data_IF_182501398686
#
_entry.id   IF_182501398686
#
_cell.length_a   1.000
_cell.length_b   1.000
_cell.length_c   1.000
_cell.angle_alpha   90.00
_cell.angle_beta   90.00
_cell.angle_gamma   90.00
#
_symmetry.space_group_name_H-M   'P 1'
#
loop_
_entity.id
_entity.type
_entity.pdbx_description
1 polymer ?
#
# COMPACT_ATOMS: atom_id res chain seq x y z
N UNK A 1 -24.99 4.35 -16.50
CA UNK A 1 -25.90 5.18 -15.58
C UNK A 1 -25.65 6.52 -15.22
N UNK A 2 -26.67 7.60 -14.96
CA UNK A 2 -26.21 8.63 -14.47
C UNK A 2 -25.58 9.02 -12.94
N UNK A 3 -24.65 9.84 -12.39
CA UNK A 3 -23.92 10.21 -11.54
C UNK A 3 -25.01 10.33 -10.52
N UNK A 4 -26.19 11.01 -10.43
CA UNK A 4 -27.42 11.18 -9.46
C UNK A 4 -28.04 9.68 -9.04
N UNK A 5 -28.06 8.94 -10.46
CA UNK A 5 -28.84 7.39 -9.96
C UNK A 5 -27.69 7.02 -9.16
N UNK A 6 -26.59 6.79 -9.53
CA UNK A 6 -25.18 5.95 -8.69
C UNK A 6 -25.54 6.51 -7.37
N UNK A 7 -25.44 7.83 -6.42
CA UNK A 7 -25.46 7.59 -5.53
C UNK A 7 -26.78 7.96 -4.81
N UNK A 8 -27.93 7.84 -5.20
CA UNK A 8 -29.54 7.23 -5.16
C UNK A 8 -29.14 6.10 -4.54
N UNK A 9 -28.85 5.09 -6.13
CA UNK A 9 -28.70 4.21 -5.59
C UNK A 9 -28.12 3.05 -4.11
N UNK A 10 -26.91 4.10 -3.96
CA UNK A 10 -26.28 3.62 -3.04
C UNK A 10 -26.98 3.98 -1.31
N UNK A 11 -27.99 5.24 -1.67
CA UNK A 11 -28.14 4.97 -0.02
C UNK A 11 -29.88 4.12 -0.53
N UNK A 12 -30.06 4.07 -1.27
CA UNK A 12 -31.29 2.85 -1.32
C UNK A 12 -30.91 1.31 -1.28
N UNK A 13 -29.59 1.11 -1.30
CA UNK A 13 -28.98 -0.64 -1.52
C UNK A 13 -28.11 -0.30 0.17
N UNK A 14 -27.97 0.38 0.93
CA UNK A 14 -27.36 0.61 2.49
C UNK A 14 -27.88 -0.52 3.10
N UNK A 15 -29.23 -0.79 2.91
CA UNK A 15 -30.38 -1.63 3.82
C UNK A 15 -30.55 -2.71 3.11
N UNK A 16 -29.62 -3.30 1.87
CA UNK A 16 -29.80 -4.68 0.96
C UNK A 16 -29.00 -5.41 1.33
N UNK A 17 -29.23 -6.64 1.07
CA UNK A 17 -28.43 -7.99 1.46
C UNK A 17 -26.55 -8.31 0.50
N UNK A 18 -25.93 -8.30 1.14
CA UNK A 18 -24.39 -8.86 0.25
C UNK A 18 -24.22 -8.71 -1.27
N UNK A 19 -25.21 -9.81 -1.74
CA UNK A 19 -25.59 -10.23 -3.09
C UNK A 19 -26.11 -9.20 -4.01
N UNK A 20 -26.93 -8.19 -3.62
CA UNK A 20 -27.58 -7.05 -4.52
C UNK A 20 -26.33 -6.32 -4.51
N UNK A 21 -25.64 -5.63 -2.96
CA UNK A 21 -24.51 -4.72 -3.54
C UNK A 21 -23.52 -5.23 -3.81
N UNK A 22 -23.07 -6.81 -4.15
CA UNK A 22 -22.33 -7.12 -4.93
C UNK A 22 -22.36 -6.73 -6.37
N UNK A 23 -23.13 -7.13 -6.63
CA UNK A 23 -23.82 -6.78 -8.30
C UNK A 23 -23.73 -5.34 -9.07
N UNK A 24 -24.24 -4.49 -7.89
CA UNK A 24 -23.91 -3.34 -8.46
C UNK A 24 -21.97 -2.37 -7.66
N UNK A 25 -21.42 -3.28 -7.09
CA UNK A 25 -20.09 -2.69 -7.36
C UNK A 25 -19.59 -3.55 -8.47
N UNK A 26 -20.22 -4.12 -9.13
CA UNK A 26 -19.41 -4.68 -10.58
C UNK A 26 -19.64 -4.05 -11.73
N UNK A 27 -21.28 -3.45 -11.27
CA UNK A 27 -21.70 -2.91 -12.39
C UNK A 27 -20.83 -1.15 -12.79
N UNK A 28 -20.57 -0.84 -11.39
CA UNK A 28 -19.58 0.16 -11.31
C UNK A 28 -18.73 0.09 -12.20
N UNK A 29 -17.88 -0.93 -12.00
CA UNK A 29 -16.81 -1.12 -13.06
C UNK A 29 -16.81 -0.97 -14.44
N UNK A 30 -18.13 -1.12 -14.77
CA UNK A 30 -17.97 -0.63 -16.18
C UNK A 30 -18.63 0.41 -16.89
N UNK A 31 -18.87 1.50 -16.23
CA UNK A 31 -18.80 2.61 -16.43
C UNK A 31 -17.82 3.72 -15.36
N UNK A 32 -17.00 3.63 -14.90
CA UNK A 32 -15.93 4.35 -14.28
C UNK A 32 -16.22 5.80 -14.13
N UNK A 33 -16.84 6.44 -13.07
CA UNK A 33 -17.03 7.75 -12.99
C UNK A 33 -16.28 8.44 -11.38
N UNK A 34 -16.24 9.96 -11.54
CA UNK A 34 -16.15 10.42 -9.78
C UNK A 34 -17.06 9.96 -8.73
N UNK A 35 -18.31 9.93 -9.27
CA UNK A 35 -19.55 9.25 -8.15
C UNK A 35 -19.13 7.54 -8.00
N UNK A 36 -18.60 7.02 -8.90
CA UNK A 36 -18.76 5.46 -8.95
C UNK A 36 -17.34 5.05 -8.26
N UNK A 37 -16.50 6.00 -8.10
CA UNK A 37 -15.11 5.77 -7.81
C UNK A 37 -15.17 6.42 -6.14
N UNK A 38 -16.20 7.45 -5.78
CA UNK A 38 -16.64 7.78 -4.07
C UNK A 38 -17.24 6.61 -3.96
N UNK A 39 -18.48 5.84 -4.43
CA UNK A 39 -18.86 5.61 -3.70
C UNK A 39 -18.09 3.64 -3.28
N UNK A 40 -17.62 3.45 -4.58
CA UNK A 40 -16.61 2.32 -4.03
C UNK A 40 -15.54 2.50 -3.22
N UNK A 41 -14.96 3.65 -2.80
CA UNK A 41 -14.16 4.17 -1.92
C UNK A 41 -15.23 4.28 -0.31
N UNK A 42 -16.27 4.73 -0.44
CA UNK A 42 -17.20 4.44 0.69
C UNK A 42 -17.48 3.03 1.34
N UNK A 43 -17.59 2.15 0.10
CA UNK A 43 -17.33 0.71 0.15
C UNK A 43 -16.31 0.38 1.45
N UNK A 44 -15.14 0.61 1.19
CA UNK A 44 -13.82 0.04 1.80
C UNK A 44 -13.87 0.82 3.62
N UNK A 45 -15.01 1.80 3.66
CA UNK A 45 -14.96 2.07 5.07
C UNK A 45 -16.46 1.50 6.03
N UNK A 46 -17.54 0.87 4.95
CA UNK A 46 -18.99 0.66 5.52
C UNK A 46 -19.46 -0.45 5.97
N UNK A 47 -18.74 -1.72 4.90
CA UNK A 47 -19.11 -2.95 4.24
C UNK A 47 -18.38 -3.64 5.35
N UNK A 48 -18.95 -4.92 4.42
CA UNK A 48 -17.97 -6.25 5.20
C UNK A 48 -16.78 -6.53 4.53
N UNK A 49 -15.84 -7.41 5.31
CA UNK A 49 -14.30 -7.58 4.38
C UNK A 49 -14.78 -8.40 2.93
N UNK A 50 -16.03 -9.10 2.70
CA UNK A 50 -16.04 -9.43 1.32
C UNK A 50 -16.72 -8.40 0.38
N UNK A 51 -17.42 -7.15 0.73
CA UNK A 51 -17.68 -6.34 -0.18
C UNK A 51 -16.48 -5.30 0.07
N UNK A 52 -15.91 -5.51 0.54
CA UNK A 52 -14.25 -4.25 0.38
C UNK A 52 -13.45 -4.85 -0.12
N UNK A 53 -13.25 -6.33 -0.19
CA UNK A 53 -12.39 -7.37 -1.16
C UNK A 53 -12.64 -6.63 -3.15
N UNK A 54 -14.09 -7.02 -2.76
CA UNK A 54 -14.54 -6.54 -4.42
C UNK A 54 -13.98 -5.06 -4.33
N UNK A 55 -14.79 -4.30 -3.74
CA UNK A 55 -14.34 -2.68 -4.17
C UNK A 55 -12.94 -2.52 -4.15
N UNK A 56 -12.02 -3.46 -3.77
CA UNK A 56 -10.81 -2.96 -3.94
C UNK A 56 -10.16 -3.67 -5.45
N UNK A 57 -10.70 -4.78 -5.49
CA UNK A 57 -10.57 -5.08 -6.92
C UNK A 57 -11.33 -4.35 -8.07
N UNK A 58 -12.11 -3.70 -7.71
CA UNK A 58 -12.79 -2.99 -8.71
C UNK A 58 -12.17 -1.41 -9.05
N UNK A 59 -11.96 -1.20 -8.13
CA UNK A 59 -10.85 0.02 -7.76
C UNK A 59 -10.03 0.12 -8.80
N UNK A 60 -8.96 -1.52 -8.10
CA UNK A 60 -7.67 -1.50 -8.60
C UNK A 60 -7.78 -1.41 -10.35
N UNK A 61 -8.87 -2.23 -10.87
CA UNK A 61 -9.26 -2.13 -12.05
C UNK A 61 -9.54 -1.05 -12.95
N UNK A 62 -9.86 0.09 -11.67
CA UNK A 62 -10.05 1.48 -13.09
C UNK A 62 -8.93 1.95 -12.86
N UNK A 63 -8.00 1.78 -12.10
CA UNK A 63 -6.06 2.26 -12.47
C UNK A 63 -6.09 3.72 -12.41
N UNK A 64 -5.17 4.54 -12.80
CA UNK A 64 -4.80 6.03 -12.39
C UNK A 64 -5.34 6.93 -11.38
N UNK A 65 -6.99 6.76 -11.81
CA UNK A 65 -8.35 7.71 -10.98
C UNK A 65 -8.30 7.91 -9.41
N UNK A 66 -7.95 6.19 -9.45
CA UNK A 66 -8.18 6.14 -7.86
C UNK A 66 -6.82 6.20 -6.54
N UNK A 67 -5.61 6.30 -7.91
CA UNK A 67 -4.34 6.32 -6.99
C UNK A 67 -4.17 7.22 -5.79
N UNK A 68 -3.88 8.09 -5.79
CA UNK A 68 -4.08 9.19 -4.79
C UNK A 68 -5.47 9.27 -3.87
N UNK A 69 -6.80 9.22 -3.84
CA UNK A 69 -7.54 8.66 -2.95
C UNK A 69 -7.20 7.60 -1.96
N UNK A 70 -6.53 6.83 -2.60
CA UNK A 70 -6.16 5.08 -1.78
C UNK A 70 -5.16 5.44 -1.42
N UNK A 71 -4.21 6.19 -1.38
CA UNK A 71 -2.93 7.03 -1.06
C UNK A 71 -3.42 7.36 0.48
N UNK A 72 -4.58 8.67 0.34
CA UNK A 72 -4.95 9.04 0.87
C UNK A 72 -5.78 7.81 2.31
N UNK A 73 -6.30 7.03 1.94
CA UNK A 73 -7.07 6.08 2.87
C UNK A 73 -5.97 4.87 3.28
N UNK A 74 -5.09 5.01 3.24
CA UNK A 74 -3.98 4.50 4.12
C UNK A 74 -3.54 5.17 4.93
N UNK A 75 -4.16 6.74 5.36
CA UNK A 75 -3.87 7.29 6.74
C UNK A 75 -5.09 7.14 7.36
N UNK A 76 -6.43 6.40 6.90
CA UNK A 76 -7.94 6.22 7.78
C UNK A 76 -7.40 5.56 9.29
N UNK A 77 -8.50 6.37 10.18
CA UNK A 77 -8.78 6.09 11.45
C UNK A 77 -8.97 4.39 11.41
N UNK A 78 -9.43 4.23 10.51
CA UNK A 78 -10.20 2.55 10.54
C UNK A 78 -9.43 1.74 9.78
N UNK A 79 -8.36 0.44 10.54
CA UNK A 79 -7.86 -0.24 10.25
C UNK A 79 -8.07 -1.00 9.08
N UNK A 80 -9.04 -1.60 8.94
CA UNK A 80 -9.70 -2.45 7.36
C UNK A 80 -9.77 -1.67 6.51
N UNK A 81 -10.08 -0.24 6.54
CA UNK A 81 -10.33 0.71 5.38
C UNK A 81 -8.62 0.71 4.69
N UNK A 82 -7.50 0.73 5.75
CA UNK A 82 -6.29 1.06 5.45
C UNK A 82 -5.31 -0.54 5.10
N UNK A 83 -6.45 -1.62 5.30
CA UNK A 83 -5.65 -2.74 4.61
C UNK A 83 -6.46 -2.82 3.36
N UNK A 84 -7.69 -2.63 2.93
CA UNK A 84 -8.20 -2.33 1.69
C UNK A 84 -7.62 -1.77 0.57
N UNK A 85 -7.03 -0.44 1.28
CA UNK A 85 -6.71 0.50 0.37
C UNK A 85 -5.21 -0.03 0.20
N UNK A 86 -4.41 -0.31 1.37
CA UNK A 86 -2.89 -1.26 0.77
C UNK A 86 -3.22 -2.39 -0.67
N UNK A 87 -4.38 -3.50 -0.23
CA UNK A 87 -4.77 -4.20 -1.09
C UNK A 87 -4.72 -3.27 -2.59
N UNK A 88 -5.59 -2.51 -2.48
CA UNK A 88 -6.53 -2.31 -3.89
C UNK A 88 -4.99 -1.54 -4.96
N UNK A 89 -3.89 -0.63 -3.78
CA UNK A 89 -2.68 -0.56 -4.46
C UNK A 89 -1.72 -1.20 -4.98
N UNK A 90 -1.72 -2.09 -4.08
CA UNK A 90 -0.73 -3.72 -4.46
C UNK A 90 -1.17 -4.22 -5.85
N UNK A 91 -2.25 -4.35 -6.09
CA UNK A 91 -2.91 -4.97 -7.25
C UNK A 91 -2.63 -3.91 -8.99
N UNK A 92 -2.90 -2.77 -8.65
CA UNK A 92 -2.47 -1.91 -9.63
C UNK A 92 -0.66 -2.19 -9.58
N UNK A 93 0.28 -2.15 -8.81
CA UNK A 93 1.31 -1.92 -8.74
C UNK A 93 2.24 -0.93 -9.49
N UNK A 94 1.17 0.54 -9.35
CA UNK A 94 1.54 1.37 -8.94
C UNK A 94 2.84 2.30 -8.35
N UNK A 95 3.68 2.66 -9.16
CA UNK A 95 5.04 3.04 -8.29
C UNK A 95 4.66 4.17 -7.31
N UNK A 96 3.56 5.32 -7.46
CA UNK A 96 3.53 6.19 -6.26
C UNK A 96 3.25 5.83 -4.97
N UNK A 97 2.32 3.97 -4.95
CA UNK A 97 1.87 3.43 -3.78
C UNK A 97 3.20 3.36 -2.75
N UNK A 98 4.35 3.56 -3.47
CA UNK A 98 5.70 2.90 -3.23
C UNK A 98 6.09 3.18 -1.42
N UNK A 99 6.12 4.59 -1.41
CA UNK A 99 6.35 4.94 -0.23
C UNK A 99 5.44 5.22 0.86
N UNK A 100 4.21 5.39 0.82
CA UNK A 100 2.80 5.39 1.53
C UNK A 100 3.05 4.05 1.98
N UNK A 101 2.57 2.73 1.36
CA UNK A 101 2.84 1.32 1.61
C UNK A 101 3.99 0.81 2.94
N UNK A 102 5.42 1.59 2.43
CA UNK A 102 6.36 1.35 3.38
C UNK A 102 6.13 1.76 4.68
N UNK A 103 6.10 2.96 4.76
CA UNK A 103 5.11 4.10 6.02
C UNK A 103 4.01 2.65 7.00
N UNK A 104 3.72 2.17 6.49
CA UNK A 104 2.34 1.27 6.56
C UNK A 104 3.30 0.10 7.27
N UNK A 105 4.45 -0.22 6.92
CA UNK A 105 5.06 -1.45 7.91
C UNK A 105 5.10 -1.67 9.38
N UNK A 106 5.20 -0.42 9.92
CA UNK A 106 5.23 -0.14 11.29
C UNK A 106 3.59 0.21 11.66
N UNK A 107 2.50 -0.18 10.98
CA UNK A 107 1.21 -0.19 11.41
C UNK A 107 0.51 -0.66 12.87
N UNK A 108 -0.11 -0.46 13.49
CA UNK A 108 0.16 -0.80 15.04
C UNK A 108 -1.43 -2.26 14.72
N UNK A 109 -1.61 -2.30 13.23
CA UNK A 109 -2.87 -3.47 13.37
C UNK A 109 -2.14 -4.17 12.33
N UNK A 110 -1.77 -5.73 12.71
CA UNK A 110 -1.58 -7.03 12.27
C UNK A 110 -1.84 -7.06 10.61
N UNK A 111 -3.29 -6.79 10.47
CA UNK A 111 -4.07 -7.18 9.20
C UNK A 111 -3.69 -6.30 8.41
N UNK A 112 -3.45 -5.14 8.92
CA UNK A 112 -2.98 -3.91 7.63
C UNK A 112 -1.27 -4.45 7.46
N UNK A 113 -0.47 -4.48 8.61
CA UNK A 113 1.25 -4.84 7.96
C UNK A 113 1.19 -6.44 6.55
N UNK A 114 -0.02 -7.55 7.33
CA UNK A 114 0.05 -8.07 6.38
C UNK A 114 -0.32 -7.36 5.02
N UNK A 115 -1.43 -6.81 5.05
CA UNK A 115 -1.81 -7.02 3.53
C UNK A 115 -0.81 -5.87 2.88
N UNK A 116 -0.19 -4.91 3.73
CA UNK A 116 1.10 -4.41 3.03
C UNK A 116 2.01 -5.14 2.48
N UNK A 117 2.55 -6.38 2.98
CA UNK A 117 3.62 -7.02 2.55
C UNK A 117 2.48 -7.84 1.45
N UNK A 118 1.78 -8.36 1.81
CA UNK A 118 1.02 -8.73 0.05
C UNK A 118 1.21 -7.09 -1.27
N UNK A 119 0.82 -6.37 -0.95
CA UNK A 119 0.87 -5.26 -1.63
C UNK A 119 2.73 -5.09 -2.47
N UNK A 120 3.77 -5.03 -1.32
CA UNK A 120 4.97 -4.66 -1.83
C UNK A 120 5.11 -5.93 -2.69
N UNK A 121 4.81 -6.63 -2.70
CA UNK A 121 5.22 -8.61 -3.43
C UNK A 121 4.43 -8.15 -4.81
N UNK A 122 3.28 -7.78 -4.93
CA UNK A 122 2.73 -7.61 -6.00
C UNK A 122 2.86 -6.19 -6.70
N UNK A 123 3.78 -5.05 -6.09
CA UNK A 123 4.42 -3.96 -6.54
C UNK A 123 5.77 -4.37 -7.51
N UNK A 124 6.42 -5.56 -6.55
CA UNK A 124 7.66 -6.17 -7.60
C UNK A 124 7.27 -6.85 -8.92
N UNK A 125 5.83 -6.60 -9.37
CA UNK A 125 6.06 -7.32 -10.48
C UNK A 125 5.67 -6.38 -11.51
N UNK A 126 6.01 -4.89 -11.41
CA UNK A 126 6.13 -3.77 -11.87
C UNK A 126 7.56 -3.41 -12.02
N UNK A 127 8.39 -2.93 -13.08
CA UNK A 127 9.69 -2.93 -12.86
C UNK A 127 9.73 -1.03 -12.24
N UNK A 128 9.34 -0.55 -12.23
CA UNK A 128 8.93 0.98 -12.29
C UNK A 128 8.83 0.97 -10.20
N UNK A 129 7.87 0.03 -10.25
CA UNK A 129 7.64 0.41 -8.89
C UNK A 129 8.69 -0.48 -7.90
N UNK A 130 8.87 -1.71 -8.50
CA UNK A 130 10.49 -2.50 -7.82
C UNK A 130 11.57 -1.83 -7.98
N UNK A 131 11.73 -0.39 -8.99
CA UNK A 131 12.77 0.48 -8.60
C UNK A 131 12.50 1.42 -7.48
N UNK A 132 11.49 1.91 -7.28
CA UNK A 132 11.00 2.72 -6.35
C UNK A 132 11.03 2.23 -5.00
N UNK A 133 11.07 0.57 -4.81
CA UNK A 133 10.94 -0.15 -3.22
C UNK A 133 12.03 -0.39 -3.00
N UNK A 134 12.97 -0.21 -4.12
CA UNK A 134 14.97 -0.12 -3.73
C UNK A 134 15.34 0.70 -3.20
N UNK A 135 14.37 2.04 -3.85
CA UNK A 135 15.10 3.43 -3.40
C UNK A 135 14.68 3.66 -2.42
N UNK A 136 13.05 3.42 -1.74
CA UNK A 136 12.55 3.43 -0.79
C UNK A 136 13.15 2.39 0.24
N UNK A 137 13.50 1.44 0.31
CA UNK A 137 14.06 0.72 1.35
C UNK A 137 15.87 0.99 1.45
N UNK A 138 16.87 1.81 0.42
CA UNK A 138 17.81 2.11 0.75
C UNK A 138 17.22 3.09 1.65
N UNK A 139 16.80 4.44 1.46
CA UNK A 139 16.61 5.77 2.35
C UNK A 139 15.90 5.49 3.43
N UNK A 140 16.00 3.79 4.49
CA UNK A 140 15.25 3.35 5.48
C UNK A 140 16.82 3.61 6.46
N UNK A 141 16.72 3.76 7.51
CA UNK A 141 18.07 3.15 8.57
C UNK A 141 18.52 1.86 8.78
N UNK A 142 19.42 1.30 8.29
CA UNK A 142 20.39 0.34 8.21
C UNK A 142 19.32 -1.30 9.14
N UNK A 143 18.49 -0.85 10.32
CA UNK A 143 17.60 -1.58 11.30
C UNK A 143 16.49 -1.91 10.62
N UNK A 144 15.60 -0.72 9.69
CA UNK A 144 14.47 -0.74 9.21
C UNK A 144 15.09 -1.70 7.55
N UNK A 145 15.99 -1.08 7.02
CA UNK A 145 15.66 -1.49 5.65
C UNK A 145 16.30 -3.21 5.59
N UNK A 146 16.64 -3.76 6.63
CA UNK A 146 17.44 -5.29 7.15
C UNK A 146 15.78 -6.08 7.57
N UNK A 147 15.42 -5.63 8.41
CA UNK A 147 14.01 -6.19 8.40
C UNK A 147 12.97 -6.00 7.22
N UNK A 148 13.19 -4.65 6.59
CA UNK A 148 12.50 -4.90 5.08
C UNK A 148 12.45 -5.57 4.67
N UNK A 149 13.32 -6.16 4.14
CA UNK A 149 14.32 -6.67 2.93
C UNK A 149 14.02 -8.29 3.80
N UNK A 150 14.42 -9.01 4.98
CA UNK A 150 14.18 -9.91 5.67
C UNK A 150 12.40 -10.50 5.25
N UNK A 151 11.95 -9.13 5.68
CA UNK A 151 10.49 -9.57 5.73
C UNK A 151 9.84 -9.88 3.98
N UNK A 152 10.08 -9.00 3.49
CA UNK A 152 10.62 -9.79 2.32
C UNK A 152 10.34 -11.08 1.69
N UNK A 153 12.08 -11.23 1.87
CA UNK A 153 12.54 -12.63 1.56
C UNK A 153 11.58 -13.82 2.05
N UNK A 154 11.49 -13.38 3.60
CA UNK A 154 10.56 -14.45 3.99
C UNK A 154 9.44 -14.86 3.35
N UNK A 155 8.64 -13.99 2.65
CA UNK A 155 7.49 -13.95 2.07
C UNK A 155 7.44 -14.66 0.65
N UNK A 156 8.40 -14.09 0.24
CA UNK A 156 8.61 -14.12 -1.46
C UNK A 156 9.99 -13.96 -1.94
N UNK A 157 11.05 -14.56 -1.79
CA UNK A 157 12.24 -14.83 -2.88
C UNK A 157 12.40 -14.18 -3.80
N UNK A 158 11.21 -14.06 -4.47
CA UNK A 158 12.03 -13.85 -5.69
C UNK A 158 11.53 -12.16 -5.94
N UNK A 159 10.63 -11.79 -5.43
CA UNK A 159 10.47 -10.35 -5.38
C UNK A 159 11.49 -9.61 -4.42
N UNK A 160 12.05 -10.24 -3.49
CA UNK A 160 12.92 -10.27 -2.63
C UNK A 160 14.17 -9.56 -3.69
N UNK A 161 14.46 -10.78 -4.11
CA UNK A 161 15.75 -11.14 -5.48
C UNK A 161 15.71 -9.90 -6.45
N UNK A 162 14.56 -9.33 -7.11
CA UNK A 162 14.40 -8.07 -8.05
C UNK A 162 14.56 -6.68 -7.34
N UNK A 163 14.59 -6.65 -6.04
CA UNK A 163 14.37 -5.53 -5.04
C UNK A 163 16.07 -5.25 -4.73
N UNK A 164 16.83 -6.62 -4.53
CA UNK A 164 18.42 -6.75 -4.01
C UNK A 164 19.18 -6.49 -5.72
N UNK A 165 18.44 -6.89 -6.53
CA UNK A 165 18.86 -6.66 -7.71
C UNK A 165 18.86 -5.25 -8.07
N UNK A 166 18.35 -4.81 -8.07
CA UNK A 166 18.06 -3.17 -8.47
C UNK A 166 18.72 -2.23 -7.33
N UNK A 167 18.97 -2.42 -6.28
CA UNK A 167 20.21 -2.50 -4.58
C UNK A 167 21.58 -2.56 -5.20
N UNK A 168 21.47 -3.72 -6.00
CA UNK A 168 23.51 -4.19 -6.09
C UNK A 168 23.51 -2.96 -8.03
N UNK A 169 22.49 -3.00 -8.59
CA UNK A 169 22.44 -2.51 -9.44
C UNK A 169 23.42 -0.71 -9.35
N UNK A 170 21.74 -0.25 -8.23
CA UNK A 170 22.18 1.03 -8.01
C UNK A 170 23.52 1.26 -6.69
N UNK A 171 23.98 0.46 -6.38
CA UNK A 171 24.75 0.51 -5.52
C UNK A 171 26.09 1.58 -5.53
N UNK A 172 26.73 2.17 -4.41
CA UNK A 172 27.87 3.06 -4.70
C UNK A 172 28.70 2.80 -5.61
N UNK A 173 28.72 3.65 -6.67
CA UNK A 173 29.54 3.67 -7.60
C UNK A 173 31.23 4.08 -7.28
N UNK A 174 31.74 3.52 -6.15
CA UNK A 174 33.11 3.55 -5.73
C UNK A 174 33.92 4.97 -6.19
N UNK A 175 33.81 5.98 -5.59
CA UNK A 175 34.61 7.53 -5.87
C UNK A 175 35.80 6.83 -5.90
N UNK A 176 36.62 6.73 -7.00
CA UNK A 176 38.41 6.94 -6.74
C UNK A 176 38.81 7.86 -5.74
N UNK A 177 39.53 7.56 -4.49
CA UNK A 177 39.60 8.10 -3.19
C UNK A 177 40.06 9.67 -3.49
N UNK A 178 39.65 10.34 -2.80
CA UNK A 178 39.76 11.88 -2.84
C UNK A 178 39.60 12.89 -2.04
N UNK A 179 40.66 12.55 -0.95
CA UNK A 179 40.32 13.20 0.46
C UNK A 179 39.66 14.52 0.73
N UNK A 180 38.91 14.77 1.21
CA UNK A 180 38.13 16.05 1.52
C UNK A 180 36.54 16.29 2.52
N UNK A 181 36.94 16.18 3.66
CA UNK A 181 36.30 17.06 4.70
C UNK A 181 34.81 17.15 4.32
N UNK A 182 33.77 16.49 5.14
CA UNK A 182 31.91 17.07 5.06
C UNK A 182 31.41 16.24 6.13
N UNK A 183 30.95 17.48 7.35
CA UNK A 183 30.31 16.87 8.39
C UNK A 183 28.51 16.45 7.55
N UNK A 184 28.59 15.23 8.22
CA UNK A 184 26.27 14.95 8.10
C UNK A 184 26.01 16.67 8.74
N UNK A 185 24.86 16.44 7.83
CA UNK A 185 24.09 17.72 7.95
C UNK A 185 22.56 17.13 9.31
N UNK A 186 22.76 17.84 10.22
CA UNK A 186 21.15 17.09 11.03
C UNK A 186 19.56 17.01 10.64
N UNK A 187 19.16 15.69 11.28
CA UNK A 187 17.46 15.72 11.19
C UNK A 187 16.52 15.88 10.02
N UNK A 188 16.77 15.11 8.82
CA UNK A 188 15.65 14.31 8.65
C UNK A 188 15.27 13.10 7.77
N UNK A 189 16.18 12.03 9.05
CA UNK A 189 16.18 10.65 8.92
C UNK A 189 15.24 9.64 9.47
N UNK A 190 13.79 9.19 8.77
CA UNK A 190 13.03 8.41 9.36
C UNK A 190 14.14 7.48 10.60
N UNK A 191 13.50 7.37 11.54
CA UNK A 191 13.99 6.41 12.65
C UNK A 191 13.43 4.72 12.28
N UNK A 192 13.98 3.67 12.61
CA UNK A 192 13.77 2.94 13.21
C UNK A 192 12.13 2.66 13.50
N UNK A 193 11.92 3.54 14.97
CA UNK A 193 10.56 3.38 15.78
C UNK A 193 9.42 4.51 14.12
N UNK A 194 9.69 4.89 13.17
CA UNK A 194 9.03 5.47 12.50
C UNK A 194 8.70 4.53 11.13
N UNK A 195 9.28 3.65 11.44
CA UNK A 195 8.99 2.33 9.85
C UNK A 195 8.73 1.42 10.38
N UNK A 196 8.74 0.62 11.82
CA UNK A 196 8.62 -0.63 12.17
C UNK A 196 8.32 -0.58 13.54
N UNK A 197 8.20 0.50 14.68
CA UNK A 197 7.50 0.77 15.70
C UNK A 197 9.00 0.55 16.71
N UNK A 198 8.23 0.51 17.70
CA UNK A 198 8.99 0.32 18.70
C UNK A 198 9.32 -1.30 19.55
N UNK A 199 10.19 -1.87 20.14
CA UNK A 199 10.96 -2.94 20.18
C UNK A 199 9.50 -3.79 21.54
N UNK A 200 8.26 -3.05 22.27
CA UNK A 200 7.55 -3.26 23.20
C UNK A 200 6.26 -4.68 22.39
N UNK A 201 5.79 -3.74 20.86
CA UNK A 201 4.92 -3.76 20.23
C UNK A 201 5.08 -4.93 19.98
N UNK A 202 6.38 -5.82 19.16
CA UNK A 202 6.63 -7.34 18.90
C UNK A 202 6.48 -8.18 19.94
N UNK A 203 6.55 -7.92 21.14
CA UNK A 203 6.15 -8.87 22.39
C UNK A 203 4.49 -8.90 22.92
N UNK A 204 3.74 -7.90 22.69
CA UNK A 204 2.60 -7.75 22.23
C UNK A 204 1.40 -8.47 21.45
N UNK A 205 2.00 -8.44 20.23
CA UNK A 205 1.40 -9.38 19.02
C UNK A 205 1.34 -11.16 19.03
N UNK A 206 1.87 -11.33 20.04
CA UNK A 206 2.12 -12.91 20.47
C UNK A 206 0.92 -13.05 21.65
N UNK A 207 0.19 -12.23 22.21
CA UNK A 207 -0.85 -12.86 23.61
C UNK A 207 -2.05 -12.84 23.58
#
# INVERSE_FOLDING_TARGET
>A
MNAKDVARLWDELRHRDPEEKLGWILELAQDPNEESIRVLLDVLQQESWFLRDQAARVLASIGEPVVEPLIEYLNSGLWYTRSSAATALGRMANPRAVAPLVLLLKDPNRTVRDAVWDALIQLCRNELATQELAVAFQSLPDRAMRYALEGLLERDPEAAGRVLQEIGERGPRVPQEGSGAGAPAPEDQLSWDDVVGGEDDAQQAAR
#
